data_IF_817426732254
#
_entry.id   IF_817426732254
#
_cell.length_a   1.000
_cell.length_b   1.000
_cell.length_c   1.000
_cell.angle_alpha   90.00
_cell.angle_beta   90.00
_cell.angle_gamma   90.00
#
_symmetry.space_group_name_H-M   'P 1'
#
loop_
_entity.id
_entity.type
_entity.pdbx_description
1 polymer ?
#
# COMPACT_ATOMS: atom_id res chain seq x y z
N UNK A 1 -34.16 -17.98 -28.00
CA UNK A 1 -33.30 -17.30 -28.13
C UNK A 1 -32.88 -16.53 -26.67
N UNK A 2 -31.49 -17.39 -26.58
CA UNK A 2 -31.28 -17.39 -24.92
C UNK A 2 -29.80 -16.29 -25.47
N UNK A 3 -30.29 -15.42 -24.33
CA UNK A 3 -29.82 -14.06 -24.71
C UNK A 3 -28.82 -14.09 -22.56
N UNK A 4 -28.08 -14.68 -22.94
CA UNK A 4 -26.57 -14.73 -22.23
C UNK A 4 -26.45 -13.67 -20.71
N UNK A 5 -26.32 -13.60 -19.80
CA UNK A 5 -26.59 -13.25 -18.77
C UNK A 5 -24.27 -12.47 -18.99
N UNK A 6 -24.86 -11.00 -19.69
CA UNK A 6 -23.01 -10.20 -19.85
C UNK A 6 -22.27 -9.93 -18.37
N UNK A 7 -21.81 -11.47 -17.87
CA UNK A 7 -20.87 -11.19 -16.68
C UNK A 7 -19.88 -10.56 -17.46
N UNK A 8 -19.33 -9.31 -17.72
CA UNK A 8 -18.24 -8.21 -18.05
C UNK A 8 -18.09 -7.52 -16.82
N UNK A 9 -18.37 -8.02 -15.29
CA UNK A 9 -18.04 -6.95 -14.44
C UNK A 9 -17.17 -8.14 -13.62
N UNK A 10 -15.98 -7.83 -14.28
CA UNK A 10 -14.49 -7.78 -13.76
C UNK A 10 -13.94 -7.36 -12.51
N UNK A 11 -14.72 -7.13 -11.99
CA UNK A 11 -14.66 -6.70 -10.24
C UNK A 11 -12.75 -7.20 -10.33
N UNK A 12 -12.08 -5.27 -10.32
CA UNK A 12 -10.81 -5.67 -10.51
C UNK A 12 -10.40 -6.28 -8.69
N UNK A 13 -10.17 -7.08 -8.50
CA UNK A 13 -9.96 -8.17 -7.22
C UNK A 13 -8.89 -7.17 -6.91
N UNK A 14 -9.16 -6.25 -5.60
CA UNK A 14 -8.23 -5.30 -5.39
C UNK A 14 -6.85 -5.90 -4.95
N UNK A 15 -6.21 -6.53 -5.13
CA UNK A 15 -4.79 -7.21 -5.41
C UNK A 15 -4.42 -6.64 -4.09
N UNK A 16 -4.16 -7.40 -3.28
CA UNK A 16 -3.90 -7.07 -2.23
C UNK A 16 -2.37 -6.46 -2.38
N UNK A 17 -1.90 -5.33 -1.34
CA UNK A 17 -1.06 -5.14 -0.97
C UNK A 17 0.26 -5.97 -0.40
N UNK A 18 1.60 -6.50 -0.56
CA UNK A 18 2.26 -7.17 0.66
C UNK A 18 2.70 -6.11 1.17
N UNK A 19 2.97 -6.07 2.48
CA UNK A 19 4.05 -4.94 3.59
C UNK A 19 5.12 -5.90 3.33
N UNK A 20 6.48 -5.12 3.04
CA UNK A 20 7.60 -5.39 3.41
C UNK A 20 8.07 -5.27 4.52
N UNK A 21 7.28 -4.76 5.02
CA UNK A 21 7.80 -4.65 6.99
C UNK A 21 7.14 -5.69 7.93
N UNK A 22 6.28 -6.00 7.60
CA UNK A 22 5.46 -7.54 7.96
C UNK A 22 5.32 -8.72 6.86
N UNK A 23 5.57 -8.55 5.91
CA UNK A 23 5.15 -9.82 4.75
C UNK A 23 3.52 -10.01 4.64
N UNK A 24 2.13 -9.15 5.58
CA UNK A 24 1.37 -9.58 5.26
C UNK A 24 0.64 -8.95 4.19
N UNK A 25 -0.76 -8.99 3.34
CA UNK A 25 -1.13 -9.03 2.25
C UNK A 25 -2.43 -8.41 2.94
N UNK A 26 -2.17 -7.06 2.67
CA UNK A 26 -3.16 -6.18 3.22
C UNK A 26 -3.87 -5.08 2.02
N UNK A 27 -5.59 -4.74 2.05
CA UNK A 27 -6.01 -3.67 1.13
C UNK A 27 -5.17 -2.82 0.72
N UNK A 28 -4.73 -2.07 1.39
CA UNK A 28 -3.65 -1.00 1.32
C UNK A 28 -2.58 -0.76 1.94
N UNK A 29 -1.17 -0.71 1.01
CA UNK A 29 -0.30 0.09 1.24
C UNK A 29 0.25 1.21 0.49
N UNK A 30 0.79 1.70 1.53
CA UNK A 30 1.93 2.93 0.84
C UNK A 30 2.89 2.42 -0.47
N UNK A 31 3.04 3.15 -1.73
CA UNK A 31 4.15 2.13 -2.01
C UNK A 31 5.54 3.16 -2.21
N UNK A 32 6.17 2.91 -2.33
CA UNK A 32 7.62 3.86 -2.15
C UNK A 32 8.12 3.48 -4.11
N UNK A 33 8.02 4.58 -4.66
CA UNK A 33 8.95 4.23 -6.13
C UNK A 33 9.92 2.91 -6.20
N UNK A 34 10.74 3.32 -4.82
CA UNK A 34 11.91 2.23 -5.30
C UNK A 34 11.67 0.59 -4.99
N UNK A 35 10.44 0.45 -4.92
CA UNK A 35 10.28 -0.77 -4.80
C UNK A 35 9.24 -0.94 -3.43
N UNK A 36 9.62 -0.25 -2.03
CA UNK A 36 9.18 -0.42 -0.97
C UNK A 36 7.86 -0.33 -0.53
N UNK A 37 7.40 -1.14 -0.15
CA UNK A 37 5.90 -0.89 0.37
C UNK A 37 5.54 -1.33 1.81
N UNK A 38 4.83 -0.32 2.43
CA UNK A 38 4.22 -0.41 4.05
C UNK A 38 2.88 -0.02 4.43
N UNK A 39 2.21 -1.25 4.82
CA UNK A 39 0.93 -0.99 5.26
C UNK A 39 0.36 -0.19 6.23
N UNK A 40 -0.37 0.26 6.02
CA UNK A 40 -0.76 1.42 7.11
C UNK A 40 -0.74 1.34 8.62
N UNK A 41 -0.82 0.02 9.48
CA UNK A 41 -0.51 -0.63 10.57
C UNK A 41 1.04 -0.62 11.01
N UNK A 42 1.99 -0.95 9.75
CA UNK A 42 3.10 -0.72 10.15
C UNK A 42 3.98 0.82 10.23
N UNK A 43 3.19 1.48 9.05
CA UNK A 43 3.35 2.89 8.94
C UNK A 43 3.18 3.57 11.17
N UNK A 44 1.89 3.28 10.33
CA UNK A 44 1.30 3.64 12.12
C UNK A 44 2.27 3.63 13.89
N UNK A 45 2.92 2.66 13.36
CA UNK A 45 3.35 1.94 14.55
C UNK A 45 4.99 2.46 14.66
N UNK A 46 5.18 2.87 13.04
CA UNK A 46 6.46 2.89 12.77
C UNK A 46 6.80 5.05 12.69
N UNK A 47 5.53 5.00 12.49
CA UNK A 47 5.62 6.53 12.37
C UNK A 47 5.94 7.85 13.26
N UNK A 48 6.24 7.50 14.62
CA UNK A 48 7.30 8.81 15.46
C UNK A 48 8.65 8.50 14.79
N UNK A 49 8.97 7.34 14.37
CA UNK A 49 10.62 6.97 13.62
C UNK A 49 10.83 7.49 12.16
N UNK A 50 9.74 7.35 11.57
CA UNK A 50 9.73 7.51 10.26
C UNK A 50 9.24 9.16 9.38
N UNK A 51 8.23 9.58 10.61
CA UNK A 51 8.20 11.09 10.31
C UNK A 51 8.46 12.42 10.93
N UNK A 52 8.91 12.70 10.40
CA UNK A 52 9.91 13.89 10.93
C UNK A 52 9.02 15.49 11.27
N UNK A 53 8.12 15.32 10.28
CA UNK A 53 7.00 16.23 10.46
C UNK A 53 5.41 16.14 10.71
N UNK A 54 5.25 14.73 10.03
CA UNK A 54 3.78 14.37 10.41
C UNK A 54 2.86 14.64 8.84
N UNK A 55 3.71 15.01 7.89
CA UNK A 55 3.41 15.95 6.23
C UNK A 55 4.05 15.09 5.48
N UNK A 56 5.39 14.16 5.83
CA UNK A 56 5.54 13.12 4.98
C UNK A 56 6.58 12.20 5.76
N UNK A 57 6.96 10.46 5.15
CA UNK A 57 7.15 9.92 5.70
C UNK A 57 8.77 9.93 4.77
N UNK A 58 9.61 8.95 5.58
CA UNK A 58 10.81 9.18 5.13
C UNK A 58 10.79 7.37 5.07
N UNK A 59 11.01 7.05 3.89
CA UNK A 59 10.81 5.48 3.12
C UNK A 59 12.70 5.06 3.67
N UNK A 60 12.39 4.19 4.60
CA UNK A 60 13.60 3.66 5.22
C UNK A 60 14.98 2.46 3.97
N UNK A 61 14.45 2.37 2.80
CA UNK A 61 14.97 1.64 1.81
C UNK A 61 15.76 2.53 1.12
N UNK A 62 15.24 3.52 0.76
CA UNK A 62 15.58 4.38 -0.33
C UNK A 62 16.16 5.90 0.70
N UNK A 63 15.67 6.70 1.51
CA UNK A 63 15.71 7.52 2.73
C UNK A 63 14.57 9.10 1.56
N UNK A 64 14.11 8.57 0.86
CA UNK A 64 13.44 9.84 0.30
C UNK A 64 11.89 9.87 1.22
N UNK A 65 11.51 11.10 1.09
CA UNK A 65 10.83 11.75 2.06
C UNK A 65 9.25 11.50 0.88
N UNK A 66 7.98 10.98 1.33
CA UNK A 66 6.89 10.60 0.60
C UNK A 66 5.68 11.10 1.21
N UNK A 67 4.81 11.87 0.70
CA UNK A 67 3.56 11.78 1.17
C UNK A 67 2.88 10.88 1.69
N UNK A 68 1.65 10.75 2.27
CA UNK A 68 0.57 9.89 2.61
C UNK A 68 -0.58 10.05 1.61
#
# INVERSE_FOLDING_TARGET
>A
MDRKPNDRKRRRKRRGCVCSCCGKERPFCWTCPCGFRICNACMEENLWGLTCSGVNWQCPDCGALRPF
#
